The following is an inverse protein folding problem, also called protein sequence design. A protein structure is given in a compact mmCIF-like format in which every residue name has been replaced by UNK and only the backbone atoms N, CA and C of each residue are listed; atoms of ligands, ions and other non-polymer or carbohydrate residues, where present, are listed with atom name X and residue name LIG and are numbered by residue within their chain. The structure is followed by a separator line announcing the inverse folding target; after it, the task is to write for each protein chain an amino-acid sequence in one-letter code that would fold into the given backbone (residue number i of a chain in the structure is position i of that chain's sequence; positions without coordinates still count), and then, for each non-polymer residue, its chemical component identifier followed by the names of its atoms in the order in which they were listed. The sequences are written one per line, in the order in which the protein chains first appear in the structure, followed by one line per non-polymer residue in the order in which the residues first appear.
data_IF_872551908552
#
_entry.id   IF_872551908552
#
_cell.length_a   1.000
_cell.length_b   1.000
_cell.length_c   1.000
_cell.angle_alpha   90.00
_cell.angle_beta   90.00
_cell.angle_gamma   90.00
#
_symmetry.space_group_name_H-M   'P 1'
#
loop_
_entity.id
_entity.type
_entity.pdbx_description
1 polymer ?
#
# COMPACT_ATOMS: atom_id res chain seq x y z
N UNK A 1 -2.39 30.54 22.75
CA UNK A 1 -1.09 31.18 22.35
C UNK A 1 -0.31 29.94 21.80
N UNK A 2 -0.11 28.75 22.57
CA UNK A 2 0.99 27.47 22.65
C UNK A 2 0.82 26.78 21.65
N UNK A 3 -0.71 26.23 20.92
CA UNK A 3 -1.23 25.59 20.28
C UNK A 3 -1.09 26.28 18.55
N UNK A 4 -1.15 27.47 18.54
CA UNK A 4 -1.24 28.08 17.33
C UNK A 4 -0.04 27.86 16.46
N UNK A 5 1.58 28.66 17.50
CA UNK A 5 2.52 28.23 16.47
C UNK A 5 3.22 27.30 15.94
N UNK A 6 2.85 26.02 16.05
CA UNK A 6 2.95 24.52 15.72
C UNK A 6 2.24 24.60 14.07
N UNK A 7 1.10 24.86 14.37
CA UNK A 7 0.28 25.12 13.40
C UNK A 7 0.50 25.99 12.34
N UNK A 8 0.90 27.20 12.68
CA UNK A 8 1.08 28.29 11.36
C UNK A 8 2.59 27.97 10.37
N UNK A 9 3.40 26.93 11.67
CA UNK A 9 4.78 26.72 10.91
C UNK A 9 4.63 25.37 9.99
N UNK A 10 3.56 24.38 10.58
CA UNK A 10 2.96 23.54 9.44
C UNK A 10 2.45 24.23 8.12
N UNK A 11 1.89 25.07 8.62
CA UNK A 11 0.69 25.45 7.32
C UNK A 11 2.17 25.96 6.73
N UNK A 12 2.73 27.09 7.08
CA UNK A 12 3.94 28.15 6.08
C UNK A 12 5.02 26.95 5.66
N UNK A 13 5.52 26.13 6.50
CA UNK A 13 6.43 24.93 5.71
C UNK A 13 5.45 24.11 4.84
N UNK A 14 4.19 23.70 4.42
CA UNK A 14 3.95 23.05 3.07
C UNK A 14 3.29 23.83 2.48
N UNK A 15 3.08 25.13 2.66
CA UNK A 15 2.90 26.96 1.53
C UNK A 15 4.11 27.04 1.01
N UNK A 16 5.15 26.95 1.34
CA UNK A 16 6.59 27.02 1.12
C UNK A 16 6.85 26.11 0.36
N UNK A 17 7.17 24.53 0.32
CA UNK A 17 6.94 23.44 -0.18
C UNK A 17 6.69 23.45 -1.94
N UNK A 18 4.68 23.83 -1.35
CA UNK A 18 3.87 23.81 -2.78
C UNK A 18 4.74 25.23 -3.64
N UNK A 19 5.22 26.07 -2.68
CA UNK A 19 5.45 27.34 -3.83
C UNK A 19 6.74 26.81 -4.51
N UNK A 20 7.41 26.24 -4.25
CA UNK A 20 8.72 25.47 -4.87
C UNK A 20 8.66 24.86 -5.89
N UNK A 21 7.55 24.37 -5.97
CA UNK A 21 6.97 23.02 -6.92
C UNK A 21 6.48 24.28 -8.06
N UNK A 22 6.05 25.60 -8.26
CA UNK A 22 5.30 26.26 -8.99
C UNK A 22 5.94 27.24 -9.28
N UNK A 23 7.28 27.97 -8.83
CA UNK A 23 7.84 29.41 -8.83
C UNK A 23 9.37 29.23 -8.76
N UNK A 24 9.80 29.46 -10.32
CA UNK A 24 11.32 28.91 -10.32
C UNK A 24 12.00 30.28 -9.68
N UNK A 25 12.73 30.09 -8.76
CA UNK A 25 13.50 30.88 -7.85
C UNK A 25 14.53 30.43 -6.76
N UNK A 26 15.56 30.59 -6.82
CA UNK A 26 16.85 30.27 -6.84
C UNK A 26 16.97 29.88 -4.93
N UNK A 27 16.15 30.60 -4.40
CA UNK A 27 16.04 30.81 -2.89
C UNK A 27 14.84 29.60 -2.50
N UNK A 28 13.46 29.99 -3.42
CA UNK A 28 12.92 29.20 -2.75
C UNK A 28 13.14 27.74 -3.05
N UNK A 29 13.73 27.23 -4.12
CA UNK A 29 14.38 25.74 -4.58
C UNK A 29 15.65 25.63 -3.44
N UNK A 30 15.91 26.76 -2.74
CA UNK A 30 16.77 25.92 -1.65
C UNK A 30 16.35 25.81 -0.79
N UNK A 31 15.39 26.31 -0.06
CA UNK A 31 14.21 26.37 1.34
C UNK A 31 13.31 24.78 1.07
N UNK A 32 12.63 24.99 -0.15
CA UNK A 32 12.12 23.70 -0.24
C UNK A 32 12.95 22.49 -0.16
N UNK A 33 14.38 22.06 -1.16
CA UNK A 33 14.73 21.05 -0.95
C UNK A 33 15.42 21.05 -0.10
N UNK A 34 15.58 21.95 1.32
CA UNK A 34 16.20 21.64 2.42
C UNK A 34 14.67 20.91 3.22
N UNK A 35 13.56 21.71 3.23
CA UNK A 35 12.58 21.11 3.49
C UNK A 35 12.21 19.52 3.69
N UNK A 36 12.04 19.50 1.93
CA UNK A 36 11.79 18.19 1.68
C UNK A 36 12.89 17.28 2.37
N UNK A 37 14.18 17.59 2.30
CA UNK A 37 15.05 16.54 3.08
C UNK A 37 15.04 16.59 4.71
N UNK A 38 14.52 17.35 5.51
CA UNK A 38 14.44 16.92 7.01
C UNK A 38 13.12 16.26 7.14
N UNK A 39 12.27 15.89 6.01
CA UNK A 39 10.93 15.44 6.24
C UNK A 39 11.25 13.99 5.45
N UNK A 40 12.05 14.00 4.69
CA UNK A 40 13.07 12.34 3.97
C UNK A 40 13.56 11.89 5.55
N UNK A 41 14.55 12.51 6.24
CA UNK A 41 15.29 11.96 7.37
C UNK A 41 14.39 11.67 8.25
N UNK A 42 13.25 12.56 8.66
CA UNK A 42 12.12 12.24 9.05
C UNK A 42 10.95 10.64 9.50
N UNK A 43 10.83 11.02 7.87
CA UNK A 43 10.52 9.53 7.54
C UNK A 43 11.56 7.98 7.87
N UNK A 44 13.09 8.77 7.31
CA UNK A 44 13.61 7.05 7.57
C UNK A 44 13.83 6.85 9.36
N UNK A 45 13.39 7.96 10.00
CA UNK A 45 13.86 7.97 11.08
C UNK A 45 12.25 7.11 11.77
N UNK A 46 11.00 7.71 11.18
CA UNK A 46 9.96 6.69 11.24
C UNK A 46 9.45 5.44 10.70
N UNK A 47 10.47 5.12 9.85
CA UNK A 47 10.87 3.45 9.66
C UNK A 47 10.99 2.63 10.43
N UNK A 48 12.69 3.13 11.07
CA UNK A 48 13.01 2.11 12.36
C UNK A 48 12.42 2.68 13.74
N UNK A 49 11.81 3.47 13.90
CA UNK A 49 10.36 3.65 14.88
C UNK A 49 9.60 1.80 14.47
N UNK A 50 8.98 2.53 13.25
CA UNK A 50 7.87 1.48 13.06
C UNK A 50 8.60 0.13 12.97
N UNK A 51 9.70 0.01 12.64
CA UNK A 51 10.31 -1.88 13.01
C UNK A 51 10.80 -1.78 13.98
N UNK A 52 11.28 -1.00 15.32
CA UNK A 52 11.19 -1.17 16.66
C UNK A 52 10.00 -1.55 17.48
N UNK A 53 8.70 -0.81 16.55
CA UNK A 53 7.44 -0.88 17.12
C UNK A 53 7.14 -2.32 17.01
N UNK A 54 7.07 -2.97 15.91
CA UNK A 54 7.00 -4.71 15.48
C UNK A 54 8.09 -5.10 16.70
N UNK A 55 9.34 -5.20 16.66
CA UNK A 55 9.77 -5.62 17.05
C UNK A 55 9.51 -5.96 19.23
N UNK A 56 9.25 -4.73 18.82
CA UNK A 56 8.66 -4.22 20.87
C UNK A 56 7.44 -5.04 21.31
N UNK A 57 6.38 -5.07 20.18
CA UNK A 57 5.25 -5.61 20.32
C UNK A 57 5.09 -7.23 20.24
N UNK A 58 6.09 -7.38 19.51
CA UNK A 58 5.97 -9.35 18.92
C UNK A 58 6.85 -9.67 20.49
N UNK A 59 7.84 -9.22 21.10
CA UNK A 59 8.43 -9.89 21.83
C UNK A 59 8.12 -9.64 23.32
N UNK A 60 6.92 -8.72 23.55
CA UNK A 60 6.24 -8.28 24.50
C UNK A 60 5.48 -9.08 24.79
N UNK A 61 4.68 -9.82 23.48
CA UNK A 61 3.28 -10.69 23.14
C UNK A 61 4.30 -12.41 23.86
N UNK A 62 5.82 -12.27 23.62
CA UNK A 62 6.22 -13.81 23.54
C UNK A 62 6.23 -13.78 25.21
N UNK A 63 7.27 -12.94 25.65
CA UNK A 63 7.19 -12.90 27.25
C UNK A 63 5.92 -12.92 28.06
N UNK A 64 4.72 -12.38 27.29
CA UNK A 64 3.74 -12.05 28.64
C UNK A 64 3.18 -13.43 28.22
N UNK A 65 3.47 -14.13 27.34
CA UNK A 65 2.63 -15.65 26.33
C UNK A 65 1.47 -15.26 26.22
N UNK A 66 1.28 -14.37 25.27
CA UNK A 66 -0.63 -13.99 24.65
C UNK A 66 -0.95 -15.12 24.03
N UNK A 67 -2.31 -14.99 23.54
CA UNK A 67 -2.15 -15.84 22.35
C UNK A 67 -1.99 -15.76 21.25
N UNK A 68 -1.35 -16.90 20.96
CA UNK A 68 -1.01 -16.94 19.25
C UNK A 68 1.03 -16.18 19.53
N UNK A 69 1.67 -16.43 20.77
CA UNK A 69 3.06 -16.22 21.12
C UNK A 69 3.75 -16.64 19.96
N UNK A 70 3.47 -17.90 19.62
CA UNK A 70 4.48 -18.85 19.01
C UNK A 70 4.65 -17.86 17.69
N UNK A 71 3.57 -17.47 16.86
CA UNK A 71 3.91 -17.08 15.68
C UNK A 71 4.47 -15.42 15.42
N UNK A 72 4.81 -15.14 17.00
CA UNK A 72 5.59 -13.89 17.09
C UNK A 72 6.95 -14.28 17.10
N UNK A 73 7.51 -15.13 17.72
CA UNK A 73 8.55 -15.58 17.32
C UNK A 73 9.07 -15.92 15.93
N UNK A 74 7.74 -16.40 15.28
CA UNK A 74 8.33 -16.82 14.00
C UNK A 74 8.30 -14.97 12.99
N UNK A 75 7.74 -14.20 13.51
CA UNK A 75 7.91 -12.54 12.58
C UNK A 75 9.49 -12.13 13.35
N UNK A 76 9.61 -12.49 14.26
CA UNK A 76 10.56 -11.77 14.95
C UNK A 76 11.87 -12.32 14.21
N UNK A 77 12.20 -13.64 13.92
CA UNK A 77 13.23 -14.23 13.64
C UNK A 77 13.13 -13.97 11.84
N UNK A 78 11.99 -13.87 11.10
CA UNK A 78 11.81 -13.75 9.64
C UNK A 78 12.66 -12.39 9.26
N UNK A 79 12.22 -11.06 10.60
CA UNK A 79 12.66 -9.56 10.48
C UNK A 79 13.92 -9.52 10.84
N UNK A 80 14.57 -10.66 11.65
CA UNK A 80 16.13 -10.43 11.73
C UNK A 80 17.03 -10.97 10.49
N UNK A 81 16.29 -12.22 9.85
CA UNK A 81 16.54 -12.64 8.75
C UNK A 81 16.92 -12.03 7.41
N UNK A 82 15.91 -11.18 7.07
CA UNK A 82 15.46 -9.83 6.41
C UNK A 82 16.57 -9.10 6.38
N UNK A 83 16.85 -8.59 7.44
CA UNK A 83 17.68 -7.55 7.93
C UNK A 83 18.83 -7.66 8.03
N UNK A 84 19.48 -8.53 8.59
CA UNK A 84 20.74 -8.88 8.34
C UNK A 84 21.12 -9.57 7.11
N UNK A 85 20.66 -10.10 6.42
CA UNK A 85 21.28 -10.53 5.17
C UNK A 85 21.39 -10.02 3.97
N UNK A 86 20.35 -8.46 4.22
CA UNK A 86 19.85 -7.38 3.65
C UNK A 86 21.10 -6.43 3.67
N UNK A 87 21.32 -5.99 5.13
CA UNK A 87 22.25 -5.47 5.37
C UNK A 87 23.83 -5.75 5.16
N UNK A 88 24.02 -7.11 5.36
CA UNK A 88 25.65 -8.05 5.31
C UNK A 88 25.93 -8.45 3.18
N UNK A 89 24.67 -8.67 2.67
CA UNK A 89 24.62 -9.14 1.69
C UNK A 89 24.05 -7.81 0.55
N UNK A 90 23.98 -8.26 -0.75
CA UNK A 90 23.62 -7.53 -1.35
C UNK A 90 22.45 -6.35 -1.66
N UNK A 91 21.77 -6.27 -0.46
CA UNK A 91 20.76 -5.70 -0.49
C UNK A 91 19.68 -6.26 -0.93
N UNK A 92 18.78 -5.70 -0.86
CA UNK A 92 17.13 -6.46 -1.97
C UNK A 92 17.70 -7.39 -2.79
N UNK A 93 18.70 -7.26 -3.71
CA UNK A 93 19.45 -8.24 -5.26
C UNK A 93 20.27 -9.10 -4.28
N UNK A 94 20.43 -9.65 -3.18
CA UNK A 94 21.36 -10.41 -2.21
C UNK A 94 20.35 -12.00 -2.93
N UNK A 95 21.29 -13.04 -2.54
CA UNK A 95 20.79 -14.27 -3.16
C UNK A 95 19.41 -14.50 -1.97
N UNK A 96 20.11 -14.29 -0.50
CA UNK A 96 19.11 -14.73 0.32
C UNK A 96 17.93 -13.67 0.65
N UNK A 97 17.76 -12.87 0.46
CA UNK A 97 16.77 -11.73 0.51
C UNK A 97 15.84 -12.04 -0.63
N UNK A 98 16.08 -12.33 -2.08
CA UNK A 98 15.98 -12.11 -2.92
C UNK A 98 14.71 -14.24 -3.01
N UNK A 99 15.43 -14.99 -2.75
CA UNK A 99 15.26 -16.46 -1.90
C UNK A 99 13.78 -16.61 -1.44
N UNK A 100 14.06 -15.63 -0.54
CA UNK A 100 13.27 -15.29 0.63
C UNK A 100 11.59 -14.73 -0.23
N UNK A 101 11.76 -13.66 -0.76
CA UNK A 101 10.93 -13.00 -1.68
C UNK A 101 10.57 -13.94 -2.19
N UNK A 102 10.74 -14.76 -3.47
CA UNK A 102 10.41 -15.47 -4.37
C UNK A 102 9.83 -17.00 -4.15
N UNK A 103 10.29 -17.23 -2.78
CA UNK A 103 9.86 -18.86 -2.11
C UNK A 103 8.83 -18.48 -0.83
N UNK A 104 8.80 -17.55 -0.68
CA UNK A 104 8.11 -17.33 1.17
C UNK A 104 7.05 -16.08 0.39
N UNK A 105 7.29 -15.29 0.37
CA UNK A 105 6.54 -13.89 0.19
C UNK A 105 6.15 -13.66 -0.96
N UNK A 106 6.31 -14.19 -1.96
CA UNK A 106 5.46 -14.02 -3.26
C UNK A 106 4.27 -15.37 -2.94
N UNK A 107 4.53 -16.28 -2.91
CA UNK A 107 3.76 -17.24 -2.82
C UNK A 107 2.74 -17.46 -1.70
N UNK A 108 3.07 -16.43 -0.92
CA UNK A 108 2.04 -16.06 0.21
C UNK A 108 1.11 -14.86 0.07
N UNK A 109 1.58 -13.98 -0.69
CA UNK A 109 1.28 -12.85 -1.35
C UNK A 109 0.35 -13.69 -2.43
N UNK A 110 0.21 -14.66 -3.18
CA UNK A 110 -0.54 -15.23 -4.51
C UNK A 110 -1.60 -16.25 -3.75
N UNK A 111 -1.08 -16.52 -3.04
CA UNK A 111 -2.29 -17.20 -1.50
C UNK A 111 -3.53 -16.71 -1.27
N UNK A 112 -3.16 -15.04 -0.61
CA UNK A 112 -4.03 -14.77 -0.18
C UNK A 112 -5.08 -14.16 -0.99
N UNK A 113 -4.41 -13.36 -1.81
CA UNK A 113 -4.85 -12.92 -3.44
C UNK A 113 -5.74 -14.49 -4.27
N UNK A 114 -5.55 -15.24 -4.26
CA UNK A 114 -6.34 -16.14 -4.45
C UNK A 114 -7.71 -16.55 -3.43
N UNK A 115 -7.32 -16.62 -2.42
CA UNK A 115 -8.79 -16.57 -1.24
C UNK A 115 -9.36 -15.85 -1.39
N UNK A 116 -8.63 -14.27 -1.63
CA UNK A 116 -9.62 -12.90 -1.87
C UNK A 116 -10.76 -12.86 -3.22
N UNK A 117 -9.86 -13.87 -4.16
CA UNK A 117 -10.80 -14.00 -5.06
C UNK A 117 -11.85 -15.09 -5.27
N UNK A 118 -11.51 -15.79 -4.49
CA UNK A 118 -12.53 -16.82 -4.14
C UNK A 118 -13.53 -16.74 -3.17
N UNK A 119 -13.25 -15.94 -2.42
CA UNK A 119 -14.04 -14.85 -1.38
C UNK A 119 -15.06 -13.52 -2.31
N UNK A 120 -14.35 -13.01 -3.30
CA UNK A 120 -15.25 -12.06 -3.84
C UNK A 120 -16.46 -12.60 -4.66
N UNK A 121 -15.44 -14.42 -5.46
CA UNK A 121 -16.54 -15.00 -6.15
C UNK A 121 -17.77 -15.30 -5.81
N UNK A 122 -17.72 -15.90 -4.43
CA UNK A 122 -18.62 -16.41 -3.55
C UNK A 122 -19.35 -15.40 -2.74
N UNK A 123 -18.95 -14.24 -2.54
CA UNK A 123 -19.58 -12.78 -2.32
C UNK A 123 -20.63 -12.44 -3.60
N UNK A 124 -19.67 -12.14 -5.10
CA UNK A 124 -20.46 -12.26 -5.97
C UNK A 124 -21.64 -12.91 -5.86
N UNK A 125 -21.64 -14.57 -6.25
CA UNK A 125 -22.26 -15.00 -5.93
C UNK A 125 -23.61 -15.04 -5.05
N UNK A 126 -23.60 -14.42 -3.99
CA UNK A 126 -24.47 -14.32 -2.93
C UNK A 126 -24.94 -12.88 -3.54
N UNK A 127 -24.58 -11.85 -4.15
CA UNK A 127 -25.18 -11.00 -4.71
C UNK A 127 -26.16 -10.71 -6.08
N UNK A 128 -25.48 -11.71 -6.92
CA UNK A 128 -25.82 -12.26 -8.14
C UNK A 128 -27.04 -12.79 -7.57
N UNK A 129 -27.65 -13.44 -6.68
CA UNK A 129 -29.14 -13.28 -6.18
C UNK A 129 -30.24 -12.40 -6.07
N UNK A 130 -29.72 -11.24 -5.69
CA UNK A 130 -30.66 -10.59 -5.97
C UNK A 130 -30.60 -10.11 -7.54
N UNK A 131 -32.15 -10.19 -7.91
CA UNK A 131 -32.45 -10.05 -9.66
C UNK A 131 -32.50 -8.67 -10.03
N UNK A 132 -31.02 -7.77 -9.90
CA UNK A 132 -31.27 -6.89 -10.54
C UNK A 132 -29.99 -7.00 -11.93
N UNK A 133 -30.80 -5.71 -12.79
CA UNK A 133 -29.96 -5.55 -13.92
C UNK A 133 -28.08 -5.58 -13.79
N UNK A 134 -27.66 -4.21 -13.22
CA UNK A 134 -26.32 -4.42 -12.69
C UNK A 134 -25.88 -6.07 -12.25
N UNK A 135 -26.87 -6.79 -11.26
CA UNK A 135 -26.13 -8.25 -10.83
C UNK A 135 -25.89 -9.26 -12.21
N UNK A 136 -26.96 -8.59 -12.93
CA UNK A 136 -27.05 -9.62 -14.08
C UNK A 136 -25.49 -9.45 -15.32
N UNK A 137 -25.43 -8.14 -14.76
CA UNK A 137 -24.51 -8.01 -16.37
C UNK A 137 -22.79 -7.87 -15.34
N UNK A 138 -22.68 -7.61 -14.20
CA UNK A 138 -21.39 -8.13 -13.43
C UNK A 138 -21.28 -9.67 -13.14
N UNK A 139 -22.21 -11.00 -13.49
CA UNK A 139 -22.57 -12.23 -13.10
C UNK A 139 -21.66 -12.40 -15.13
N UNK A 140 -22.52 -12.00 -15.97
CA UNK A 140 -21.74 -12.11 -17.32
C UNK A 140 -20.46 -11.92 -17.35
N UNK A 141 -19.67 -10.56 -16.64
CA UNK A 141 -18.57 -10.26 -17.34
C UNK A 141 -17.88 -11.00 -16.40
N UNK A 142 -18.11 -11.57 -15.27
CA UNK A 142 -17.20 -12.37 -13.94
C UNK A 142 -17.30 -14.00 -14.56
N UNK A 143 -17.80 -14.37 -15.09
CA UNK A 143 -17.68 -16.22 -16.04
C UNK A 143 -17.25 -15.94 -17.12
N UNK A 144 -17.66 -14.69 -17.93
CA UNK A 144 -16.41 -14.69 -19.35
C UNK A 144 -14.73 -14.75 -18.55
N UNK A 145 -14.31 -13.40 -17.58
CA UNK A 145 -13.32 -13.45 -17.62
C UNK A 145 -12.67 -14.86 -16.82
N UNK A 146 -13.27 -15.34 -15.64
CA UNK A 146 -13.22 -16.89 -14.89
C UNK A 146 -13.00 -18.00 -16.01
N UNK A 147 -13.83 -18.04 -17.61
CA UNK A 147 -13.38 -19.09 -18.54
C UNK A 147 -12.06 -18.60 -19.35
N UNK A 148 -11.69 -17.13 -19.46
CA UNK A 148 -10.06 -17.05 -20.03
C UNK A 148 -9.05 -17.15 -18.81
N UNK A 149 -9.24 -17.98 -17.50
CA UNK A 149 -8.75 -17.90 -16.96
C UNK A 149 -8.38 -19.64 -16.62
N UNK A 150 -9.75 -21.07 -17.29
CA UNK A 150 -9.61 -21.83 -17.09
C UNK A 150 -8.28 -22.46 -18.37
N UNK A 151 -6.96 -23.03 -18.04
CA UNK A 151 -6.29 -23.75 -18.55
C UNK A 151 -6.46 -24.31 -19.94
N UNK A 152 -7.37 -24.84 -20.08
CA UNK A 152 -8.03 -25.70 -21.66
C UNK A 152 -8.31 -24.22 -22.71
N UNK A 153 -8.83 -22.69 -21.99
CA UNK A 153 -9.14 -22.12 -22.67
C UNK A 153 -8.29 -21.18 -23.66
N UNK A 154 -7.08 -20.98 -22.95
CA UNK A 154 -6.16 -20.04 -23.26
C UNK A 154 -5.80 -20.42 -24.78
N UNK A 155 -5.58 -21.20 -25.21
CA UNK A 155 -5.40 -21.49 -26.50
C UNK A 155 -6.45 -20.71 -27.55
N UNK A 156 -7.33 -20.74 -27.23
CA UNK A 156 -8.63 -20.54 -28.03
C UNK A 156 -8.26 -18.98 -28.63
N UNK A 157 -8.23 -18.15 -29.42
CA UNK A 157 -8.64 -16.89 -29.77
C UNK A 157 -9.43 -16.02 -29.66
N UNK A 158 -10.17 -16.32 -29.55
CA UNK A 158 -11.82 -15.10 -29.05
C UNK A 158 -11.45 -15.11 -27.61
N UNK A 159 -11.09 -16.05 -26.60
CA UNK A 159 -11.17 -15.91 -24.99
C UNK A 159 -9.87 -15.24 -24.38
N UNK A 160 -8.50 -15.55 -25.19
CA UNK A 160 -7.56 -14.83 -24.51
C UNK A 160 -7.10 -13.41 -25.10
N UNK A 161 -7.72 -12.91 -26.50
CA UNK A 161 -8.05 -11.51 -26.76
C UNK A 161 -9.07 -11.02 -25.38
N UNK A 162 -10.25 -11.73 -25.36
CA UNK A 162 -11.13 -11.07 -24.66
C UNK A 162 -10.49 -10.77 -23.26
N UNK A 163 -9.72 -11.55 -22.77
CA UNK A 163 -9.36 -11.73 -21.40
C UNK A 163 -8.47 -10.87 -21.19
N UNK A 164 -7.28 -10.46 -22.14
CA UNK A 164 -6.02 -9.21 -22.06
C UNK A 164 -6.79 -8.00 -22.28
N UNK A 165 -8.29 -7.79 -22.67
CA UNK A 165 -8.68 -6.70 -23.37
C UNK A 165 -9.56 -6.27 -21.75
N UNK A 166 -9.73 -7.23 -20.96
CA UNK A 166 -10.51 -7.11 -20.00
C UNK A 166 -9.45 -6.46 -18.67
N UNK A 167 -8.62 -7.24 -18.59
CA UNK A 167 -7.22 -7.15 -17.95
C UNK A 167 -6.76 -6.13 -17.76
N UNK A 168 -6.42 -5.36 -18.85
CA UNK A 168 -5.75 -4.62 -19.31
C UNK A 168 -7.08 -3.05 -19.41
N UNK A 169 -7.97 -3.35 -20.23
CA UNK A 169 -8.50 -2.21 -19.99
C UNK A 169 -9.39 -1.56 -18.83
N UNK A 170 -10.42 -2.38 -18.35
CA UNK A 170 -11.34 -2.04 -16.88
C UNK A 170 -10.77 -2.25 -15.52
N UNK A 171 -9.88 -3.65 -15.70
CA UNK A 171 -8.88 -3.97 -14.52
C UNK A 171 -7.93 -2.63 -14.40
N UNK A 172 -7.44 -2.60 -15.13
CA UNK A 172 -6.25 -1.26 -14.92
C UNK A 172 -6.74 0.31 -14.71
N UNK A 173 -8.11 0.34 -15.16
CA UNK A 173 -8.89 1.47 -15.31
C UNK A 173 -9.09 1.41 -13.56
N UNK A 174 -9.79 0.12 -12.88
CA UNK A 174 -9.78 0.40 -11.48
C UNK A 174 -8.86 0.35 -10.68
N UNK A 175 -7.83 -0.36 -11.19
CA UNK A 175 -6.10 -0.28 -10.57
C UNK A 175 -6.20 1.41 -9.99
N UNK A 176 -6.30 1.89 -11.34
CA UNK A 176 -5.67 3.72 -11.51
C UNK A 176 -6.78 4.07 -10.66
N UNK A 177 -7.90 3.92 -10.72
CA UNK A 177 -9.06 4.85 -10.19
C UNK A 177 -8.74 4.50 -8.71
N UNK A 178 -8.52 3.23 -7.53
CA UNK A 178 -8.00 3.19 -6.67
C UNK A 178 -6.80 4.23 -6.37
N UNK A 179 -5.55 4.04 -7.26
CA UNK A 179 -4.60 4.65 -7.19
C UNK A 179 -4.74 6.85 -6.96
N UNK A 180 -6.12 6.68 -7.83
CA UNK A 180 -6.44 8.39 -7.82
C UNK A 180 -7.02 8.64 -6.48
N UNK A 181 -7.35 7.44 -6.05
CA UNK A 181 -8.16 7.69 -4.88
C UNK A 181 -7.59 7.89 -3.59
N UNK A 182 -6.64 7.49 -3.73
CA UNK A 182 -5.57 7.48 -2.52
C UNK A 182 -4.97 8.42 -2.69
N UNK A 183 -4.35 8.83 -3.67
CA UNK A 183 -3.80 10.53 -3.75
C UNK A 183 -4.30 11.36 -3.74
N UNK A 184 -5.39 11.42 -3.99
CA UNK A 184 -6.78 12.19 -3.70
C UNK A 184 -7.03 12.38 -2.23
N UNK A 185 -6.94 11.01 -1.97
CA UNK A 185 -7.30 11.50 -0.37
C UNK A 185 -6.24 11.61 0.37
N UNK A 186 -4.87 11.77 -0.04
CA UNK A 186 -3.43 12.27 0.82
C UNK A 186 -3.55 13.76 0.48
N UNK A 187 -3.97 14.20 -0.44
CA UNK A 187 -3.69 15.62 -1.16
C UNK A 187 -4.84 16.34 -0.13
N UNK A 188 -6.37 15.76 -0.43
CA UNK A 188 -7.22 16.56 0.42
C UNK A 188 -6.44 16.19 2.06
N UNK A 189 -5.94 15.44 2.67
CA UNK A 189 -5.60 15.37 4.16
C UNK A 189 -4.63 16.61 4.24
N UNK A 190 -3.94 16.45 3.21
CA UNK A 190 -2.60 17.68 3.08
C UNK A 190 -3.06 19.03 3.53
N UNK A 191 -4.59 19.00 2.36
CA UNK A 191 -5.01 20.85 1.99
C UNK A 191 -5.96 20.93 3.18
N UNK A 192 -6.40 20.13 4.09
CA UNK A 192 -7.12 20.35 5.17
C UNK A 192 -6.58 20.84 6.09
N UNK A 193 -5.24 20.83 6.22
CA UNK A 193 -4.14 20.36 7.47
C UNK A 193 -3.58 22.13 6.54
N UNK A 194 -3.06 22.60 5.66
CA UNK A 194 -2.61 23.57 5.36
C UNK A 194 -4.02 25.16 5.26
N UNK A 195 -5.26 24.50 5.17
CA UNK A 195 -6.09 25.39 5.58
C UNK A 195 -6.21 25.50 6.99
N UNK A 196 -5.37 24.91 7.80
CA UNK A 196 -5.89 25.04 9.30
C UNK A 196 -7.14 23.93 9.97
N UNK A 197 -7.99 23.37 8.48
CA UNK A 197 -9.34 22.79 9.29
C UNK A 197 -8.71 21.50 10.16
N UNK A 198 -7.80 20.96 10.21
CA UNK A 198 -7.23 19.61 11.01
C UNK A 198 -6.00 20.49 11.59
N UNK A 199 -6.00 19.95 13.44
CA UNK A 199 -5.19 20.36 13.76
C UNK A 199 -4.49 19.45 14.44
N UNK A 200 -3.60 18.78 14.00
CA UNK A 200 -2.76 17.23 14.66
C UNK A 200 -2.08 17.64 15.78
N UNK A 201 -2.06 19.11 16.00
CA UNK A 201 -0.93 19.32 17.66
C UNK A 201 -1.89 19.94 18.56
N UNK A 202 -3.67 19.70 18.47
CA UNK A 202 -4.63 20.41 19.07
C UNK A 202 -4.75 19.52 20.48
N UNK A 203 -4.01 18.51 20.26
CA UNK A 203 -4.97 17.65 22.01
C UNK A 203 -3.42 17.72 22.74
#
# INVERSE_FOLDING_TARGET
MRKVIPILVAVLTGLTVLADFFITHPILDLVGRTLLQWAMIVAAFAFVAGLLNIFFAHTSRVFHREKGWGYSIVVILAMWTVLVFGFVGDGPHGYVVSWIFRYVQYPLQATVMALLAFFALSAGYRAFRRRTLDSTIMLLSASLVLLGYAAIMTDLWPVSALKEWVLSVPAMAGVRGILLGVALGITATGLRILIGMDKPYSD
#
